data_IF_841346686874
#
_entry.id   IF_841346686874
#
_cell.length_a   1.000
_cell.length_b   1.000
_cell.length_c   1.000
_cell.angle_alpha   90.00
_cell.angle_beta   90.00
_cell.angle_gamma   90.00
#
_symmetry.space_group_name_H-M   'P 1'
#
loop_
_entity.id
_entity.type
_entity.pdbx_description
1 polymer ?
#
# COMPACT_ATOMS: atom_id res chain seq x y z
N UNK A 1 27.52 -59.99 -66.37
CA UNK A 1 26.50 -59.43 -67.45
C UNK A 1 25.38 -58.63 -66.98
N UNK A 2 25.33 -57.31 -67.21
CA UNK A 2 25.48 -56.10 -67.58
C UNK A 2 26.20 -54.73 -66.46
N UNK A 3 27.49 -54.11 -66.69
CA UNK A 3 27.82 -53.52 -67.65
C UNK A 3 26.88 -52.17 -67.39
N UNK A 4 27.70 -50.56 -66.71
CA UNK A 4 27.56 -49.21 -66.62
C UNK A 4 27.14 -48.82 -68.10
N UNK A 5 26.83 -46.96 -68.10
CA UNK A 5 27.87 -46.23 -67.37
C UNK A 5 26.78 -45.02 -67.42
N UNK A 6 27.75 -43.77 -67.18
CA UNK A 6 27.49 -42.43 -67.06
C UNK A 6 26.49 -41.67 -67.79
N UNK A 7 26.26 -40.54 -67.51
CA UNK A 7 27.05 -39.14 -68.47
C UNK A 7 25.97 -37.81 -68.07
N UNK A 8 26.75 -36.86 -68.10
CA UNK A 8 26.37 -34.91 -67.16
C UNK A 8 25.79 -34.56 -67.94
N UNK A 9 25.23 -33.91 -68.28
CA UNK A 9 24.53 -32.39 -68.48
C UNK A 9 24.29 -30.91 -68.02
N UNK A 10 24.92 -30.28 -67.84
CA UNK A 10 25.04 -29.28 -67.21
C UNK A 10 23.99 -28.11 -68.36
N UNK A 11 23.17 -27.59 -68.18
CA UNK A 11 22.82 -26.46 -68.49
C UNK A 11 23.15 -24.99 -67.26
N UNK A 12 23.73 -23.82 -67.82
CA UNK A 12 23.74 -22.44 -67.60
C UNK A 12 22.69 -22.04 -67.35
N UNK A 13 22.04 -21.30 -66.84
CA UNK A 13 20.83 -20.21 -66.83
C UNK A 13 21.47 -19.12 -65.87
N UNK A 14 21.61 -17.92 -66.53
CA UNK A 14 22.10 -16.83 -66.35
C UNK A 14 21.82 -15.80 -64.98
N UNK A 15 22.24 -15.08 -64.04
CA UNK A 15 22.07 -14.08 -63.06
C UNK A 15 21.44 -13.35 -63.40
N UNK A 16 19.86 -13.18 -62.40
CA UNK A 16 19.68 -11.70 -62.24
C UNK A 16 19.56 -11.47 -60.70
N UNK A 17 20.30 -10.66 -60.45
CA UNK A 17 20.47 -10.02 -59.25
C UNK A 17 19.64 -9.04 -58.44
N UNK A 18 18.81 -9.72 -57.69
CA UNK A 18 17.63 -9.09 -56.70
C UNK A 18 18.76 -8.22 -55.73
N UNK A 19 17.98 -6.83 -55.25
CA UNK A 19 18.32 -6.00 -54.96
C UNK A 19 18.45 -6.14 -53.47
N UNK A 20 19.54 -6.03 -52.93
CA UNK A 20 19.46 -6.17 -51.24
C UNK A 20 18.18 -5.20 -50.71
N UNK A 21 17.18 -5.69 -50.65
CA UNK A 21 16.19 -5.33 -49.24
C UNK A 21 16.87 -4.31 -48.25
N UNK A 22 17.01 -3.23 -48.75
CA UNK A 22 17.79 -2.24 -47.44
C UNK A 22 17.21 -2.34 -46.21
N UNK A 23 17.23 -3.11 -45.36
CA UNK A 23 16.17 -3.36 -44.50
C UNK A 23 16.12 -1.96 -43.70
N UNK A 24 14.49 -1.80 -43.23
CA UNK A 24 14.72 -0.23 -42.42
C UNK A 24 15.06 -0.30 -41.02
N UNK A 25 16.13 0.45 -40.64
CA UNK A 25 16.09 0.26 -38.99
C UNK A 25 15.07 0.47 -38.32
N UNK A 26 14.89 -0.57 -37.70
CA UNK A 26 13.46 -1.26 -36.79
C UNK A 26 13.91 -0.03 -35.73
N UNK A 27 13.10 0.94 -35.66
CA UNK A 27 12.69 1.82 -34.93
C UNK A 27 12.94 1.07 -33.12
N UNK A 28 13.84 1.37 -32.70
CA UNK A 28 13.70 0.78 -31.30
C UNK A 28 13.22 2.05 -31.11
N UNK A 29 12.09 1.26 -30.72
CA UNK A 29 11.06 2.17 -29.24
C UNK A 29 12.07 2.06 -27.99
N UNK A 30 12.31 3.20 -27.48
CA UNK A 30 12.90 3.15 -26.48
C UNK A 30 11.79 2.95 -25.43
N UNK A 31 12.16 2.36 -24.12
CA UNK A 31 11.50 1.56 -22.99
C UNK A 31 11.09 3.02 -22.60
N UNK A 32 9.38 3.33 -22.73
CA UNK A 32 9.31 4.68 -21.94
C UNK A 32 9.62 4.27 -20.13
N UNK A 33 10.67 5.42 -19.93
CA UNK A 33 11.36 5.39 -18.66
C UNK A 33 10.69 6.30 -17.94
N UNK A 34 9.29 5.87 -17.03
CA UNK A 34 8.37 6.18 -16.89
C UNK A 34 9.35 7.49 -15.52
N UNK A 35 9.49 8.38 -15.17
CA UNK A 35 9.84 8.89 -13.99
C UNK A 35 9.48 8.25 -12.99
N UNK A 36 10.65 7.74 -12.01
CA UNK A 36 10.52 6.64 -10.90
C UNK A 36 9.96 8.04 -9.63
N UNK A 37 8.75 7.60 -8.94
CA UNK A 37 8.31 8.42 -7.83
C UNK A 37 9.26 8.85 -7.16
N UNK A 38 10.25 10.28 -6.62
CA UNK A 38 10.79 10.27 -5.65
C UNK A 38 9.85 9.99 -4.30
N UNK A 39 10.84 9.77 -3.11
CA UNK A 39 10.07 9.18 -1.89
C UNK A 39 8.81 10.49 -1.42
N UNK A 40 9.39 11.59 -2.05
CA UNK A 40 8.31 12.75 -1.78
C UNK A 40 7.61 13.11 -2.30
N UNK A 41 6.87 12.11 -3.13
CA UNK A 41 5.52 11.76 -3.86
C UNK A 41 4.81 11.35 -2.55
N UNK A 42 5.24 10.42 -1.63
CA UNK A 42 4.18 9.87 -0.62
C UNK A 42 3.90 10.85 0.88
N UNK A 43 4.59 11.99 0.96
CA UNK A 43 4.56 13.22 1.64
C UNK A 43 3.34 13.98 0.70
N UNK A 44 3.44 14.37 -0.52
CA UNK A 44 2.77 15.09 -1.18
C UNK A 44 1.52 14.67 -1.02
N UNK A 45 1.28 13.18 -1.26
CA UNK A 45 0.25 12.17 -1.26
C UNK A 45 -1.02 12.65 0.15
N UNK A 46 0.14 12.63 1.21
CA UNK A 46 -0.62 12.77 3.02
C UNK A 46 -0.92 13.95 2.75
N UNK A 47 -0.63 15.08 2.47
CA UNK A 47 -1.41 16.30 2.67
C UNK A 47 -2.56 16.83 1.53
N UNK A 48 -2.42 15.99 0.41
CA UNK A 48 -3.93 16.07 -0.24
C UNK A 48 -5.24 15.21 1.01
N UNK A 49 -4.23 14.50 1.20
CA UNK A 49 -5.55 13.42 2.50
C UNK A 49 -5.73 14.55 3.89
N UNK A 50 -5.33 15.90 4.13
CA UNK A 50 -5.71 16.86 5.28
C UNK A 50 -7.14 17.36 4.87
N UNK A 51 -7.12 17.63 3.77
CA UNK A 51 -8.48 17.95 3.37
C UNK A 51 -9.77 17.15 3.13
N UNK A 52 -9.01 15.79 2.91
CA UNK A 52 -10.48 14.78 2.93
C UNK A 52 -11.10 14.48 4.53
N UNK A 53 -9.65 14.34 5.35
CA UNK A 53 -9.68 14.34 6.87
C UNK A 53 -10.55 15.54 7.32
N UNK A 54 -10.30 16.59 7.09
CA UNK A 54 -11.18 18.02 7.29
C UNK A 54 -12.56 18.01 6.98
N UNK A 55 -12.41 17.63 5.62
CA UNK A 55 -14.20 17.55 5.14
C UNK A 55 -15.19 16.96 5.78
N UNK A 56 -14.28 15.59 6.19
CA UNK A 56 -15.23 14.44 6.86
C UNK A 56 -16.05 14.92 8.37
N UNK A 57 -14.92 15.53 8.72
CA UNK A 57 -14.88 16.16 10.22
C UNK A 57 -15.80 17.05 10.07
N UNK A 58 -16.26 18.20 9.14
CA UNK A 58 -16.86 18.71 9.14
C UNK A 58 -18.42 18.40 8.67
N UNK A 59 -18.55 17.08 8.12
CA UNK A 59 -19.98 16.53 7.63
C UNK A 59 -20.33 15.89 9.13
N UNK A 60 -19.55 15.24 9.43
CA UNK A 60 -20.05 14.58 11.13
C UNK A 60 -20.57 15.41 12.09
N UNK A 61 -20.08 16.85 11.73
CA UNK A 61 -20.62 18.30 12.88
C UNK A 61 -22.25 18.22 12.05
N UNK A 62 -22.64 18.14 11.07
CA UNK A 62 -24.19 18.39 10.38
C UNK A 62 -24.70 17.21 10.83
N UNK A 63 -24.61 16.31 11.14
CA UNK A 63 -25.24 14.89 11.60
C UNK A 63 -25.63 14.91 12.66
N UNK A 64 -24.71 15.96 13.60
CA UNK A 64 -24.56 15.76 15.30
C UNK A 64 -25.88 16.84 15.55
N UNK A 65 -26.26 17.81 14.81
CA UNK A 65 -27.12 18.99 15.20
C UNK A 65 -28.56 18.67 15.28
N UNK A 66 -28.70 17.03 15.10
CA UNK A 66 -30.13 16.49 15.37
C UNK A 66 -30.23 15.52 16.56
N UNK A 67 -28.78 15.20 17.34
CA UNK A 67 -28.57 13.88 18.15
C UNK A 67 -28.27 14.55 19.56
N UNK A 68 -28.44 15.96 19.92
CA UNK A 68 -28.27 16.43 21.56
C UNK A 68 -29.58 16.50 22.03
N UNK A 69 -29.48 15.45 23.02
CA UNK A 69 -29.89 14.97 24.28
C UNK A 69 -28.93 14.29 24.81
N UNK A 70 -28.86 14.52 25.83
CA UNK A 70 -27.99 13.20 26.88
C UNK A 70 -26.43 12.73 26.73
N UNK A 71 -25.68 13.28 27.22
CA UNK A 71 -24.37 12.97 28.33
C UNK A 71 -23.65 14.06 28.84
N UNK A 72 -24.21 14.94 29.67
CA UNK A 72 -23.28 15.89 30.15
C UNK A 72 -22.90 14.75 31.42
N UNK A 73 -21.90 14.24 31.12
CA UNK A 73 -20.98 13.82 32.51
C UNK A 73 -19.45 13.95 32.49
N UNK A 74 -18.86 14.89 32.96
CA UNK A 74 -17.78 15.42 33.40
C UNK A 74 -17.41 14.03 33.87
N UNK A 75 -16.97 12.80 33.40
CA UNK A 75 -16.52 11.76 33.42
C UNK A 75 -14.39 11.99 33.59
N UNK A 76 -14.05 11.72 34.67
CA UNK A 76 -12.66 11.81 34.59
C UNK A 76 -11.99 10.60 33.25
N UNK A 77 -12.31 11.09 31.95
CA UNK A 77 -11.80 10.11 30.94
C UNK A 77 -10.57 9.22 31.69
N UNK A 78 -10.11 9.10 31.70
CA UNK A 78 -8.54 8.07 32.11
C UNK A 78 -7.64 8.24 31.22
N UNK A 79 -6.37 9.34 31.06
CA UNK A 79 -5.59 9.26 30.46
C UNK A 79 -5.32 8.38 29.24
N UNK A 80 -5.60 8.63 28.20
CA UNK A 80 -4.97 7.50 27.17
C UNK A 80 -4.19 7.15 26.90
N UNK A 81 -3.19 6.00 27.14
CA UNK A 81 -2.37 4.88 27.24
C UNK A 81 -1.52 5.06 25.66
N UNK A 82 -0.48 5.10 25.63
CA UNK A 82 0.46 5.20 24.30
C UNK A 82 0.38 3.45 23.87
N UNK A 83 0.27 3.10 25.18
CA UNK A 83 0.63 1.56 25.24
C UNK A 83 -0.98 0.86 24.35
N UNK A 84 -1.87 1.77 24.72
CA UNK A 84 -3.28 1.77 24.12
C UNK A 84 -3.28 1.91 22.97
N UNK A 85 -3.24 2.95 22.62
CA UNK A 85 -2.72 3.42 21.00
C UNK A 85 -2.02 2.88 20.19
N UNK A 86 -0.63 1.98 20.32
CA UNK A 86 -0.11 1.17 19.90
C UNK A 86 -0.80 0.13 19.42
N UNK A 87 -1.21 -0.65 20.53
CA UNK A 87 -2.41 -1.84 20.27
C UNK A 87 -3.46 -1.78 19.26
N UNK A 88 -4.34 -0.23 19.57
CA UNK A 88 -5.18 -0.01 18.79
C UNK A 88 -4.70 -0.16 17.23
N UNK A 89 -3.50 0.68 17.20
CA UNK A 89 -2.99 1.14 15.87
C UNK A 89 -3.06 -0.76 15.33
N UNK A 90 -2.35 -1.64 16.12
CA UNK A 90 -1.78 -2.81 15.16
C UNK A 90 -2.93 -3.76 15.29
N UNK A 91 -4.44 -3.79 15.80
CA UNK A 91 -5.84 -4.21 15.22
C UNK A 91 -6.22 -3.47 13.87
N UNK A 92 -5.98 -1.82 14.12
CA UNK A 92 -6.80 -1.22 12.83
C UNK A 92 -6.11 -1.74 11.52
N UNK A 93 -4.37 -1.79 12.03
CA UNK A 93 -3.53 -2.31 10.52
C UNK A 93 -4.15 -3.46 10.24
N UNK A 94 -3.95 -4.76 11.26
CA UNK A 94 -4.49 -5.99 10.44
C UNK A 94 -6.06 -6.02 10.36
N UNK A 95 -7.27 -5.28 10.39
CA UNK A 95 -8.33 -5.10 10.14
C UNK A 95 -8.15 -4.68 8.25
N UNK A 96 -7.31 -3.72 7.95
CA UNK A 96 -7.39 -3.20 7.04
C UNK A 96 -6.75 -4.09 5.75
N UNK A 97 -5.27 -4.46 6.47
CA UNK A 97 -4.73 -5.44 5.89
C UNK A 97 -5.43 -7.00 5.43
N UNK A 98 -6.36 -7.53 5.88
CA UNK A 98 -7.47 -8.15 5.96
C UNK A 98 -8.54 -7.62 5.19
N UNK A 99 -9.12 -6.81 4.80
CA UNK A 99 -10.40 -6.21 4.08
C UNK A 99 -9.56 -6.15 2.63
N UNK A 100 -8.22 -5.35 2.61
CA UNK A 100 -7.44 -4.99 1.20
C UNK A 100 -7.40 -6.08 0.45
N UNK A 101 -6.86 -7.55 1.55
CA UNK A 101 -6.13 -8.36 0.90
C UNK A 101 -7.67 -9.72 0.46
N UNK A 102 -8.53 -9.64 0.77
CA UNK A 102 -9.77 -10.03 0.77
C UNK A 102 -10.57 -9.59 -0.97
N UNK A 103 -10.21 -8.26 -0.74
CA UNK A 103 -10.55 -7.76 -2.15
C UNK A 103 -9.41 -8.16 -3.43
N UNK A 104 -8.71 -9.04 -3.73
CA UNK A 104 -7.57 -9.88 -4.44
C UNK A 104 -7.82 -11.20 -4.30
N UNK A 105 -8.35 -11.36 -5.71
CA UNK A 105 -8.62 -12.88 -5.71
C UNK A 105 -7.93 -13.81 -6.09
N UNK A 106 -6.36 -13.46 -5.72
CA UNK A 106 -5.41 -14.38 -5.49
C UNK A 106 -4.67 -14.45 -4.50
N UNK A 107 -5.47 -14.37 -3.41
CA UNK A 107 -4.46 -15.32 -1.90
C UNK A 107 -4.51 -16.43 -1.76
N UNK A 108 -3.76 -17.16 -1.86
CA UNK A 108 -3.62 -18.32 -1.40
C UNK A 108 -4.51 -18.18 0.12
N UNK A 109 -6.24 -18.78 0.36
CA UNK A 109 -7.42 -18.08 1.22
C UNK A 109 -6.97 -18.23 2.24
N UNK A 110 -5.97 -19.27 3.26
CA UNK A 110 -6.06 -19.65 4.16
C UNK A 110 -4.79 -19.32 5.26
N UNK A 111 -3.38 -19.39 4.68
CA UNK A 111 -2.76 -18.86 5.46
C UNK A 111 -2.67 -17.55 6.30
N UNK A 112 -2.07 -16.40 5.42
CA UNK A 112 -2.16 -14.88 5.78
C UNK A 112 -3.29 -14.47 6.70
N UNK A 113 -4.23 -14.83 6.18
CA UNK A 113 -5.44 -14.38 6.86
C UNK A 113 -5.59 -14.94 8.00
N UNK A 114 -5.28 -15.94 8.28
CA UNK A 114 -5.74 -16.35 9.86
C UNK A 114 -4.78 -15.94 10.99
N UNK A 115 -3.79 -15.51 10.69
CA UNK A 115 -2.81 -14.44 11.44
C UNK A 115 -2.83 -13.40 11.61
N UNK A 116 -3.44 -13.04 10.31
CA UNK A 116 -3.87 -11.60 10.71
C UNK A 116 -5.61 -11.04 11.63
N UNK A 117 -6.31 -12.36 11.30
CA UNK A 117 -7.67 -12.74 12.13
C UNK A 117 -6.92 -12.97 14.19
N UNK A 118 -5.53 -13.21 14.26
CA UNK A 118 -5.38 -12.98 15.62
C UNK A 118 -5.53 -11.64 16.00
N UNK A 119 -4.50 -10.76 15.33
CA UNK A 119 -4.04 -9.31 15.49
C UNK A 119 -5.27 -8.39 15.33
N UNK A 120 -6.49 -8.74 14.63
CA UNK A 120 -7.69 -7.49 14.11
C UNK A 120 -8.47 -7.55 15.72
N UNK A 121 -8.45 -8.88 16.24
CA UNK A 121 -8.98 -9.50 18.00
C UNK A 121 -8.55 -8.33 19.08
N UNK A 122 -7.23 -8.37 18.61
CA UNK A 122 -6.35 -7.96 20.37
C UNK A 122 -7.19 -6.50 20.99
N UNK A 123 -7.83 -5.99 19.99
CA UNK A 123 -8.12 -4.29 20.58
C UNK A 123 -9.70 -4.44 21.12
N UNK A 124 -9.46 -4.27 22.22
CA UNK A 124 -10.75 -4.43 22.89
C UNK A 124 -11.37 -2.50 23.11
N UNK A 125 -11.96 -2.05 22.53
CA UNK A 125 -12.41 -1.02 22.81
C UNK A 125 -13.67 -1.10 21.50
N UNK A 126 -14.96 -0.19 22.30
CA UNK A 126 -16.46 -0.14 21.45
C UNK A 126 -16.53 0.16 20.66
N UNK A 127 -15.15 1.24 20.22
CA UNK A 127 -15.26 1.70 18.72
C UNK A 127 -14.45 1.55 17.61
N UNK A 128 -13.95 0.94 18.10
CA UNK A 128 -12.59 0.27 17.18
C UNK A 128 -13.28 -0.25 15.51
N UNK A 129 -14.15 -0.39 15.89
CA UNK A 129 -14.61 -0.83 14.28
C UNK A 129 -14.99 -0.09 13.57
N UNK A 130 -15.66 1.09 13.97
CA UNK A 130 -15.86 2.30 13.54
C UNK A 130 -14.71 2.88 12.88
N UNK A 131 -13.86 2.97 13.45
CA UNK A 131 -12.38 4.25 13.08
C UNK A 131 -11.96 2.97 12.32
N UNK A 132 -12.17 1.88 12.35
CA UNK A 132 -11.36 0.61 11.07
C UNK A 132 -12.04 1.11 9.69
N UNK A 133 -13.73 1.24 9.86
CA UNK A 133 -14.46 1.88 9.03
C UNK A 133 -13.48 3.11 8.36
N UNK A 134 -13.80 3.89 8.72
CA UNK A 134 -13.43 5.50 8.59
C UNK A 134 -12.07 5.51 7.95
N UNK A 135 -10.82 5.28 8.91
CA UNK A 135 -9.39 4.74 8.31
C UNK A 135 -9.83 3.68 6.91
N UNK A 136 -10.65 3.28 6.65
CA UNK A 136 -10.63 2.34 5.25
C UNK A 136 -11.04 2.81 4.08
N UNK A 137 -12.12 4.00 4.39
CA UNK A 137 -13.03 5.16 3.68
C UNK A 137 -11.85 6.04 3.30
N UNK A 138 -11.06 6.31 4.36
CA UNK A 138 -9.68 7.40 3.93
C UNK A 138 -8.58 7.00 3.10
N UNK A 139 -8.48 5.82 3.57
CA UNK A 139 -7.33 5.45 2.68
C UNK A 139 -7.76 4.73 1.35
N UNK A 140 -8.94 4.34 1.02
CA UNK A 140 -9.01 4.01 -0.25
C UNK A 140 -9.75 5.28 -0.73
N UNK A 141 -10.06 6.45 -0.86
CA UNK A 141 -9.98 7.61 -1.16
C UNK A 141 -8.53 8.03 -1.61
N UNK A 142 -7.95 8.46 -0.64
CA UNK A 142 -6.32 8.31 -1.12
C UNK A 142 -5.34 7.51 -1.98
N UNK A 143 -5.78 6.37 -2.24
CA UNK A 143 -5.45 5.16 -2.82
C UNK A 143 -6.00 5.99 -4.43
N UNK A 144 -7.48 5.91 -4.63
CA UNK A 144 -8.35 6.23 -5.57
C UNK A 144 -7.77 7.64 -6.35
N UNK A 145 -7.50 8.63 -5.33
CA UNK A 145 -6.28 9.97 -6.11
C UNK A 145 -5.08 9.52 -6.51
N UNK A 146 -4.42 8.59 -5.99
CA UNK A 146 -2.92 8.29 -6.31
C UNK A 146 -2.88 6.90 -6.42
N UNK A 147 -3.50 6.24 -7.55
CA UNK A 147 -3.39 4.74 -8.16
C UNK A 147 -2.05 4.60 -8.11
N UNK A 148 -1.04 5.50 -9.02
CA UNK A 148 0.08 4.65 -9.15
C UNK A 148 0.80 4.43 -8.48
N UNK A 149 0.59 5.30 -7.25
CA UNK A 149 1.20 5.60 -5.79
C UNK A 149 1.11 4.16 -4.40
N UNK A 150 -0.24 3.77 -4.97
CA UNK A 150 -0.65 3.02 -3.60
C UNK A 150 -0.92 1.53 -4.51
N UNK A 151 -0.30 1.24 -5.61
CA UNK A 151 -0.61 -0.18 -6.39
C UNK A 151 0.52 -1.36 -6.35
N UNK A 152 1.61 -0.17 -6.01
CA UNK A 152 2.77 -1.47 -5.49
C UNK A 152 3.66 -0.19 -5.45
N UNK A 153 4.42 -0.14 -3.94
CA UNK A 153 5.31 0.16 -3.45
C UNK A 153 6.87 -0.45 -3.85
N UNK A 154 7.09 -1.19 -3.73
CA UNK A 154 8.10 -2.22 -4.43
C UNK A 154 8.39 -1.87 -5.61
N UNK A 155 7.34 -1.24 -7.03
CA UNK A 155 7.62 -0.89 -8.24
C UNK A 155 8.08 0.52 -8.26
N UNK A 156 7.38 1.39 -7.12
CA UNK A 156 7.50 2.70 -7.17
C UNK A 156 9.23 2.95 -6.75
N UNK A 157 9.58 1.95 -6.25
CA UNK A 157 11.00 1.64 -5.97
C UNK A 157 12.13 1.31 -6.90
N UNK A 158 11.58 1.10 -7.73
CA UNK A 158 12.59 0.31 -8.87
C UNK A 158 13.06 -1.01 -8.73
N UNK A 159 12.17 -1.94 -7.48
CA UNK A 159 12.17 -3.07 -7.00
C UNK A 159 11.67 -3.92 -7.36
N UNK A 160 12.01 -5.03 -8.16
CA UNK A 160 11.27 -6.22 -9.35
C UNK A 160 10.56 -7.05 -8.07
N UNK A 161 11.48 -7.55 -6.97
CA UNK A 161 10.77 -8.27 -5.88
C UNK A 161 11.19 -7.85 -4.02
N UNK A 162 10.79 -8.64 -3.19
CA UNK A 162 10.97 -8.45 -2.03
C UNK A 162 11.33 -9.36 -1.78
N UNK A 163 12.77 -9.56 -1.21
CA UNK A 163 13.58 -11.06 -1.22
C UNK A 163 13.40 -11.62 -0.04
N UNK A 164 13.12 -10.84 0.79
CA UNK A 164 13.60 -11.26 2.65
C UNK A 164 12.21 -10.31 3.27
N UNK A 165 11.90 -10.80 4.71
CA UNK A 165 11.47 -9.97 5.09
C UNK A 165 12.01 -8.66 5.78
N UNK A 166 13.03 -8.95 6.33
CA UNK A 166 14.24 -7.39 6.12
C UNK A 166 14.02 -6.56 5.06
N UNK A 167 13.75 -6.97 4.11
CA UNK A 167 13.57 -6.34 2.94
C UNK A 167 12.73 -5.33 2.43
N UNK A 168 11.24 -6.27 3.03
CA UNK A 168 10.05 -5.42 3.73
C UNK A 168 10.10 -4.44 4.63
N UNK A 169 10.74 -4.54 5.73
CA UNK A 169 11.02 -4.09 6.90
C UNK A 169 11.95 -2.15 6.27
N UNK A 170 12.78 -2.44 5.26
CA UNK A 170 13.54 -1.66 5.17
C UNK A 170 12.82 -0.66 4.34
N UNK A 171 12.24 -1.06 3.23
CA UNK A 171 11.39 -0.33 2.41
C UNK A 171 10.30 0.46 3.55
N UNK A 172 9.45 -0.78 4.51
CA UNK A 172 8.60 0.61 5.08
C UNK A 172 8.92 1.66 5.64
N UNK A 173 10.32 1.23 6.13
CA UNK A 173 11.34 2.33 7.30
C UNK A 173 11.44 3.58 6.10
N UNK A 174 11.85 3.44 4.98
CA UNK A 174 12.09 4.40 3.87
C UNK A 174 11.32 5.14 3.69
N UNK A 175 10.19 4.83 3.23
CA UNK A 175 8.27 5.05 2.38
C UNK A 175 7.69 5.60 4.17
N UNK A 176 8.30 5.31 5.46
CA UNK A 176 7.34 6.06 6.46
C UNK A 176 8.18 6.94 7.18
N UNK A 177 9.63 7.27 7.08
CA UNK A 177 10.56 8.41 7.23
C UNK A 177 10.21 9.80 6.71
N UNK A 178 9.66 9.28 5.18
CA UNK A 178 9.76 10.67 4.19
C UNK A 178 8.26 10.82 4.67
N UNK A 179 6.84 10.31 4.74
CA UNK A 179 5.66 10.16 4.99
C UNK A 179 5.86 11.38 6.21
N UNK A 180 6.62 11.40 7.00
CA UNK A 180 6.95 11.80 8.49
C UNK A 180 7.96 13.01 8.39
N UNK A 181 8.64 13.24 7.59
CA UNK A 181 9.37 14.37 7.59
C UNK A 181 8.77 15.44 7.90
N UNK A 182 7.81 16.01 7.93
CA UNK A 182 7.18 16.72 8.83
C UNK A 182 6.11 16.53 10.01
N UNK A 183 5.49 17.96 10.47
CA UNK A 183 4.83 17.20 11.46
C UNK A 183 3.48 15.76 11.41
N UNK A 184 3.63 15.52 12.40
CA UNK A 184 2.68 14.62 12.57
C UNK A 184 0.92 14.70 11.89
N UNK A 185 0.20 14.46 11.30
CA UNK A 185 -1.06 14.59 11.17
C UNK A 185 -2.06 13.34 10.83
N UNK A 186 -3.60 13.13 11.09
CA UNK A 186 -4.10 12.19 10.72
C UNK A 186 -3.86 11.95 8.84
N UNK A 187 -3.15 13.33 8.50
CA UNK A 187 -3.66 12.56 6.71
C UNK A 187 -2.35 11.52 6.16
N UNK A 188 -1.13 12.20 7.38
CA UNK A 188 0.10 11.27 7.57
C UNK A 188 -0.18 10.02 7.87
N UNK A 189 -0.92 9.48 8.74
CA UNK A 189 -1.41 8.14 9.41
C UNK A 189 -2.16 7.45 8.65
N UNK A 190 -3.14 8.31 7.91
CA UNK A 190 -3.96 7.49 6.92
C UNK A 190 -2.82 7.01 5.39
N UNK A 191 -2.02 7.91 5.34
CA UNK A 191 -0.93 7.91 4.01
C UNK A 191 -0.18 6.38 5.04
N UNK A 192 0.62 6.21 5.70
CA UNK A 192 1.41 5.18 6.29
C UNK A 192 -0.27 4.02 6.44
N UNK A 193 -0.72 3.81 6.47
CA UNK A 193 -1.79 2.58 6.75
C UNK A 193 -2.00 2.51 4.92
N UNK A 194 -2.24 3.32 3.93
CA UNK A 194 -2.14 3.14 2.82
C UNK A 194 -0.71 2.40 2.00
N UNK A 195 0.67 3.07 2.38
CA UNK A 195 1.38 2.50 1.64
C UNK A 195 1.71 0.99 2.30
N UNK A 196 1.32 0.91 3.71
CA UNK A 196 1.45 -0.70 4.12
C UNK A 196 0.50 -1.35 3.49
N UNK A 197 -0.68 -1.42 3.36
CA UNK A 197 -1.78 -1.82 2.44
C UNK A 197 -0.78 -2.08 1.01
N UNK A 198 0.06 -1.25 0.34
CA UNK A 198 0.38 -1.21 -0.57
C UNK A 198 1.43 -2.67 -0.88
N UNK A 199 2.06 -2.12 0.56
CA UNK A 199 3.64 -2.88 0.31
C UNK A 199 3.45 -4.68 0.87
N UNK A 200 2.11 -4.72 1.70
CA UNK A 200 1.15 -6.06 1.94
C UNK A 200 0.90 -6.60 0.68
N UNK A 201 0.19 -6.29 -0.33
CA UNK A 201 -0.18 -6.73 -1.80
C UNK A 201 1.19 -7.11 -2.61
N UNK A 202 2.29 -6.26 -2.56
CA UNK A 202 3.35 -6.69 -3.39
C UNK A 202 3.87 -8.25 -2.40
N UNK A 203 4.21 -7.95 -1.18
CA UNK A 203 4.48 -9.50 -0.64
C UNK A 203 3.58 -10.61 -1.13
N UNK A 204 2.55 -10.67 -1.01
CA UNK A 204 1.48 -11.52 -1.51
C UNK A 204 1.27 -11.84 -3.35
N UNK A 205 1.31 -10.84 -4.18
CA UNK A 205 2.01 -11.03 -5.46
C UNK A 205 3.29 -11.32 -5.76
N UNK A 206 3.95 -11.49 -4.97
CA UNK A 206 5.52 -11.57 -4.47
C UNK A 206 5.70 -13.19 -3.96
N UNK A 207 4.43 -13.99 -3.83
CA UNK A 207 4.52 -15.29 -3.17
C UNK A 207 4.96 -15.36 -2.02
N UNK A 208 5.10 -14.08 -0.58
CA UNK A 208 5.46 -14.11 0.38
C UNK A 208 4.02 -13.26 1.39
N UNK A 209 3.03 -14.18 1.48
CA UNK A 209 2.41 -14.13 2.00
C UNK A 209 2.28 -14.19 3.94
N UNK A 210 3.31 -14.57 4.10
CA UNK A 210 4.14 -14.98 5.22
C UNK A 210 4.71 -13.92 6.47
N UNK A 211 4.96 -12.61 5.59
CA UNK A 211 5.49 -10.97 5.57
C UNK A 211 4.56 -9.90 6.37
N UNK A 212 3.62 -10.84 5.65
CA UNK A 212 2.34 -9.77 6.08
C UNK A 212 2.17 -9.50 7.61
N UNK A 213 2.21 -9.98 8.65
CA UNK A 213 2.23 -10.36 9.92
C UNK A 213 3.60 -9.51 10.44
N UNK A 214 4.62 -9.22 10.12
CA UNK A 214 5.46 -8.32 10.05
C UNK A 214 5.63 -6.99 10.19
N UNK A 215 4.98 -6.99 8.86
CA UNK A 215 4.58 -5.48 8.34
C UNK A 215 3.11 -4.85 9.59
N UNK A 216 2.37 -5.70 10.36
CA UNK A 216 1.55 -4.86 11.20
C UNK A 216 2.54 -4.79 12.66
N UNK A 217 3.57 -5.45 12.69
CA UNK A 217 4.41 -5.38 14.18
C UNK A 217 4.83 -4.55 13.89
N UNK A 218 5.78 -3.91 12.34
CA UNK A 218 6.75 -3.35 11.86
C UNK A 218 5.96 -2.02 12.07
N UNK A 219 4.84 -2.01 11.42
CA UNK A 219 3.78 -0.80 11.73
C UNK A 219 3.54 -0.13 13.10
N UNK A 220 3.27 -1.40 13.95
CA UNK A 220 2.77 -1.13 15.69
C UNK A 220 4.49 -0.06 16.28
N UNK A 221 5.21 -0.58 16.29
CA UNK A 221 6.59 0.15 16.83
C UNK A 221 6.91 1.55 16.14
N UNK A 222 6.75 1.59 14.45
CA UNK A 222 6.78 2.90 14.36
C UNK A 222 5.73 3.66 14.79
N UNK A 223 4.90 3.34 14.89
CA UNK A 223 3.57 4.59 16.02
C UNK A 223 4.09 4.49 17.42
N UNK A 224 4.49 3.68 17.77
CA UNK A 224 4.81 3.44 19.66
C UNK A 224 6.26 4.83 19.55
N UNK A 225 6.84 4.46 18.39
CA UNK A 225 8.23 5.45 18.34
C UNK A 225 7.67 7.18 18.18
N UNK A 226 7.23 7.18 17.10
CA UNK A 226 7.32 8.60 16.46
C UNK A 226 5.57 9.43 16.33
N UNK A 227 4.75 8.33 16.62
CA UNK A 227 3.13 8.62 16.33
C UNK A 227 2.44 8.93 17.61
N UNK A 228 2.83 7.64 18.52
CA UNK A 228 1.91 7.56 20.02
C UNK A 228 1.62 8.68 20.64
N UNK A 229 2.58 9.49 20.43
CA UNK A 229 2.35 10.69 21.47
C UNK A 229 1.76 11.55 21.03
N UNK A 230 1.53 11.28 19.65
CA UNK A 230 1.12 12.90 19.04
C UNK A 230 -0.59 11.97 19.04
N UNK A 231 -1.27 11.11 18.99
CA UNK A 231 -2.22 10.57 19.28
C UNK A 231 -3.07 11.02 20.08
N UNK A 232 -2.12 10.43 21.09
CA UNK A 232 -2.31 10.48 23.03
C UNK A 232 -2.98 12.08 22.64
N UNK A 233 -1.95 12.99 22.57
CA UNK A 233 -2.48 14.38 22.75
C UNK A 233 -3.40 15.02 21.46
N UNK A 234 -3.49 14.15 20.85
CA UNK A 234 -5.38 14.32 20.19
C UNK A 234 -6.65 14.12 20.77
N UNK A 235 -6.78 13.01 21.67
CA UNK A 235 -7.31 12.79 22.47
C UNK A 235 -7.72 11.02 21.68
N UNK A 236 -7.04 10.37 21.17
CA UNK A 236 -7.12 9.28 20.79
C UNK A 236 -7.05 8.51 19.20
N UNK A 237 -7.83 7.66 18.95
CA UNK A 237 -8.29 7.35 17.36
C UNK A 237 -9.38 7.64 17.19
N UNK A 238 -9.93 7.77 18.37
CA UNK A 238 -11.63 8.42 18.27
C UNK A 238 -11.83 9.68 17.36
N UNK A 239 -10.62 10.59 17.85
CA UNK A 239 -10.30 12.31 17.21
C UNK A 239 -9.81 11.72 15.33
N UNK A 240 -10.14 10.58 15.24
CA UNK A 240 -10.12 10.47 13.73
C UNK A 240 -11.29 10.68 12.91
N UNK A 241 -12.46 10.44 13.77
CA UNK A 241 -13.65 10.86 13.09
C UNK A 241 -14.41 12.07 13.67
N UNK A 242 -13.98 12.64 15.29
CA UNK A 242 -14.64 13.75 15.71
C UNK A 242 -13.64 14.68 14.90
N UNK A 243 -14.70 15.91 14.77
CA UNK A 243 -13.98 17.45 14.08
C UNK A 243 -13.93 18.39 14.94
#
# INVERSE_FOLDING_TARGET
MAISPTANGSANRPMTLAPPSIGRPRKYSLPVIYPRPSLSVYANAAETTKESVSRRRKFSQVGQVMGHRLSTTIGWRSPISQHDVVNQAKSLCGRYLRAKLRSCSAVHKKLGLQRLKSVSNLACGSNTAEIANELRLLTNELENLHPKLFQSVASNLGLHNLPSEAAVHNVFAAVAEEIFRGDVSWGRIVALFAMTGALAMDCVKGGHPEYVLGLVQRMGIFVERDVAAWICQQGGWACLMEG
#
